data_IF_803414371856
#
_entry.id   IF_803414371856
#
_cell.length_a   1.000
_cell.length_b   1.000
_cell.length_c   1.000
_cell.angle_alpha   90.00
_cell.angle_beta   90.00
_cell.angle_gamma   90.00
#
_symmetry.space_group_name_H-M   'P 1'
#
loop_
_entity.id
_entity.type
_entity.pdbx_description
1 polymer ?
#
# COMPACT_ATOMS: atom_id res chain seq x y z
N UNK A 1 12.68 -8.14 3.80
CA UNK A 1 13.13 -7.06 2.70
C UNK A 1 11.64 -6.19 2.38
N UNK A 2 11.33 -5.59 3.19
CA UNK A 2 10.09 -4.73 2.99
C UNK A 2 9.85 -3.51 2.10
N UNK A 3 11.30 -3.40 1.34
CA UNK A 3 11.13 -2.43 0.41
C UNK A 3 10.52 -2.60 -0.70
N UNK A 4 10.25 -3.87 -1.44
CA UNK A 4 10.00 -4.16 -2.32
C UNK A 4 9.00 -4.24 -2.34
N UNK A 5 7.42 -3.65 -1.66
CA UNK A 5 6.06 -4.39 -0.94
C UNK A 5 5.58 -2.52 -1.39
N UNK A 6 4.52 -2.85 -2.23
CA UNK A 6 3.36 -2.00 -1.91
C UNK A 6 2.05 -2.54 -1.55
N UNK A 7 1.22 -1.47 -0.35
CA UNK A 7 0.25 -1.63 0.06
C UNK A 7 -1.32 -1.28 -0.90
N UNK A 8 -2.24 -2.11 -1.37
CA UNK A 8 -3.42 -1.49 -2.20
C UNK A 8 -4.61 -1.80 -1.14
N UNK A 9 -4.97 -0.40 -0.63
CA UNK A 9 -5.95 -0.02 0.29
C UNK A 9 -7.49 -0.82 -0.16
N UNK A 10 -8.07 -2.05 0.99
CA UNK A 10 -9.51 -2.73 0.50
C UNK A 10 -10.55 -1.78 0.08
N UNK A 11 -10.65 -0.69 0.71
CA UNK A 11 -11.81 0.36 0.85
C UNK A 11 -11.93 1.17 -0.56
N UNK A 12 -10.83 2.12 -1.11
CA UNK A 12 -10.32 2.93 -2.08
C UNK A 12 -9.48 2.16 -3.11
N UNK A 13 -9.24 1.35 -2.97
CA UNK A 13 -8.36 0.76 -4.04
C UNK A 13 -6.83 1.67 -4.59
N UNK A 14 -6.85 2.59 -3.37
CA UNK A 14 -5.26 3.57 -3.41
C UNK A 14 -4.07 2.51 -3.43
N UNK A 15 -2.84 2.49 -3.82
CA UNK A 15 -1.90 2.09 -4.03
C UNK A 15 -0.73 2.97 -3.57
N UNK A 16 -0.05 2.53 -2.30
CA UNK A 16 0.84 2.98 -1.18
C UNK A 16 2.27 2.66 -1.56
N UNK A 17 3.54 2.75 -1.78
CA UNK A 17 4.80 2.39 -1.91
C UNK A 17 5.28 2.61 -0.51
N UNK A 18 6.46 1.73 -0.14
CA UNK A 18 7.67 2.05 0.78
C UNK A 18 8.07 2.93 -0.15
N UNK A 19 8.67 3.52 0.64
CA UNK A 19 9.62 5.51 0.09
C UNK A 19 10.67 4.32 -0.22
N UNK A 20 11.33 3.24 0.00
CA UNK A 20 12.61 3.12 -0.63
C UNK A 20 11.98 2.02 -0.87
N UNK A 21 10.64 2.18 -2.42
CA UNK A 21 10.68 1.14 -3.15
C UNK A 21 11.57 0.70 -4.28
N UNK A 22 11.98 0.14 -5.40
CA UNK A 22 12.35 0.15 -6.25
C UNK A 22 11.38 -0.21 -7.55
N UNK A 23 10.64 0.73 -7.77
CA UNK A 23 9.91 0.80 -9.16
C UNK A 23 10.19 0.08 -10.46
N UNK A 24 11.50 -0.27 -10.36
CA UNK A 24 11.69 -0.99 -11.52
C UNK A 24 11.97 -2.42 -11.16
N UNK A 25 11.96 -2.89 -9.87
CA UNK A 25 11.50 -4.39 -9.26
C UNK A 25 10.18 -4.70 -9.39
N UNK A 26 10.35 -6.16 -8.97
CA UNK A 26 9.18 -6.94 -9.21
C UNK A 26 8.45 -6.55 -7.56
N UNK A 27 7.56 -5.71 -7.28
CA UNK A 27 6.64 -5.54 -6.40
C UNK A 27 5.73 -6.31 -6.12
N UNK A 28 5.98 -6.58 -4.90
CA UNK A 28 4.61 -7.37 -4.13
C UNK A 28 3.69 -6.46 -3.64
N UNK A 29 2.29 -6.37 -4.35
CA UNK A 29 1.23 -5.84 -3.93
C UNK A 29 0.41 -6.66 -3.28
N UNK A 30 0.53 -6.04 -1.69
CA UNK A 30 -0.57 -6.64 -0.45
C UNK A 30 -1.89 -6.04 -0.41
N UNK A 31 -2.76 -6.88 -0.61
CA UNK A 31 -4.28 -6.60 -0.40
C UNK A 31 -4.79 -6.72 0.90
N UNK A 32 -5.86 -6.03 1.02
CA UNK A 32 -6.41 -6.34 2.61
C UNK A 32 -5.91 -5.20 3.99
N UNK A 33 -4.99 -4.41 3.44
CA UNK A 33 -4.78 -3.43 4.20
C UNK A 33 -5.78 -1.91 3.83
N UNK A 34 -5.72 -0.91 5.37
CA UNK A 34 -6.44 0.09 4.98
C UNK A 34 -6.01 1.34 5.02
N UNK A 35 -5.79 2.34 4.36
CA UNK A 35 -4.98 3.08 4.07
C UNK A 35 -5.50 4.41 5.13
N UNK A 36 -4.72 5.25 5.95
CA UNK A 36 -4.86 6.34 6.27
C UNK A 36 -6.00 6.62 6.47
N UNK A 37 -6.66 7.09 5.30
CA UNK A 37 -7.65 8.54 4.62
C UNK A 37 -8.81 7.23 5.23
N UNK A 38 -8.91 6.22 4.65
CA UNK A 38 -9.83 5.29 4.63
C UNK A 38 -10.14 4.96 6.21
N UNK A 39 -8.83 4.86 7.07
CA UNK A 39 -8.90 4.73 8.32
C UNK A 39 -9.58 5.62 9.74
N UNK A 40 -9.26 6.80 8.75
CA UNK A 40 -9.71 8.31 9.51
C UNK A 40 -10.91 8.32 9.00
N UNK A 41 -11.73 8.06 7.79
CA UNK A 41 -12.75 8.55 7.55
C UNK A 41 -14.15 7.47 7.91
N UNK A 42 -13.38 6.42 8.94
CA UNK A 42 -14.06 5.28 9.85
C UNK A 42 -14.39 5.36 11.13
N UNK A 43 -13.58 6.56 11.68
CA UNK A 43 -13.64 7.26 13.18
C UNK A 43 -14.05 8.32 13.30
#
# INVERSE_FOLDING_TARGET
NLTNVAWKCKSCGKVDYHPDADRKAKIEIRTGTQCLRCLRERR
#
